data_IF_475234723371
#
_entry.id   IF_475234723371
#
_cell.length_a   1.000
_cell.length_b   1.000
_cell.length_c   1.000
_cell.angle_alpha   90.00
_cell.angle_beta   90.00
_cell.angle_gamma   90.00
#
_symmetry.space_group_name_H-M   'P 1'
#
loop_
_entity.id
_entity.type
_entity.pdbx_description
1 polymer ?
#
# COMPACT_ATOMS: atom_id res chain seq x y z
N UNK A 1 -53.46 9.52 -35.59
CA UNK A 1 -52.85 8.85 -36.38
C UNK A 1 -51.47 8.43 -35.55
N UNK A 2 -51.48 7.87 -35.95
CA UNK A 2 -50.46 6.37 -35.55
C UNK A 2 -49.47 7.26 -34.19
N UNK A 3 -49.54 5.85 -33.02
CA UNK A 3 -49.17 4.64 -33.10
C UNK A 3 -47.59 4.15 -33.35
N UNK A 4 -46.88 4.33 -31.73
CA UNK A 4 -45.85 3.59 -31.92
C UNK A 4 -45.81 2.96 -30.78
N UNK A 5 -45.69 1.80 -30.68
CA UNK A 5 -46.01 0.70 -29.61
C UNK A 5 -44.54 0.65 -28.89
N UNK A 6 -44.54 0.80 -27.46
CA UNK A 6 -42.98 0.47 -27.28
C UNK A 6 -43.02 -1.21 -26.16
N UNK A 7 -43.17 -2.37 -26.66
CA UNK A 7 -42.98 -3.13 -26.53
C UNK A 7 -42.31 -3.49 -24.83
N UNK A 8 -43.17 -3.53 -24.09
CA UNK A 8 -42.98 -3.80 -22.44
C UNK A 8 -42.80 -5.35 -22.48
N UNK A 9 -41.38 -5.43 -22.33
CA UNK A 9 -40.99 -6.89 -21.59
C UNK A 9 -40.83 -6.97 -20.04
N UNK A 10 -41.80 -7.20 -19.37
CA UNK A 10 -41.40 -7.67 -17.98
C UNK A 10 -40.32 -8.59 -17.70
N UNK A 11 -39.32 -7.75 -17.09
CA UNK A 11 -38.28 -8.49 -15.88
C UNK A 11 -38.99 -8.68 -14.34
N UNK A 12 -39.03 -9.14 -14.21
CA UNK A 12 -39.80 -9.91 -13.04
C UNK A 12 -39.34 -9.02 -11.93
N UNK A 13 -39.96 -8.35 -11.06
CA UNK A 13 -39.63 -7.72 -9.38
C UNK A 13 -38.89 -8.39 -8.64
N UNK A 14 -37.54 -8.23 -8.21
CA UNK A 14 -36.59 -8.98 -6.91
C UNK A 14 -36.83 -7.53 -6.45
N UNK A 15 -37.07 -7.02 -5.44
CA UNK A 15 -36.62 -6.16 -4.76
C UNK A 15 -35.46 -5.68 -4.79
N UNK A 16 -35.01 -4.40 -3.60
CA UNK A 16 -33.71 -3.42 -4.47
C UNK A 16 -32.90 -4.07 -2.97
N UNK A 17 -31.49 -4.48 -3.13
CA UNK A 17 -30.92 -3.43 -2.43
C UNK A 17 -28.74 -3.90 -2.97
N UNK A 18 -28.08 -2.80 -3.03
CA UNK A 18 -26.62 -3.30 -3.40
C UNK A 18 -25.99 -2.45 -4.61
N UNK A 19 -26.96 -1.46 -5.26
CA UNK A 19 -25.28 -0.67 -5.93
C UNK A 19 -23.94 -0.88 -5.73
N UNK A 20 -23.28 -1.79 -5.87
CA UNK A 20 -21.98 -2.53 -5.70
C UNK A 20 -21.12 -1.06 -6.43
N UNK A 21 -20.38 -0.43 -5.44
CA UNK A 21 -19.09 0.17 -5.49
C UNK A 21 -18.20 -0.36 -6.12
N UNK A 22 -17.79 0.07 -7.07
CA UNK A 22 -16.73 -1.08 -8.09
C UNK A 22 -15.18 -1.01 -7.30
N UNK A 23 -15.33 -0.34 -5.73
CA UNK A 23 -14.28 -0.57 -4.85
C UNK A 23 -15.26 -0.96 -3.38
N UNK A 24 -16.16 -1.73 -4.10
CA UNK A 24 -16.35 -3.04 -2.28
C UNK A 24 -15.43 -3.73 -2.34
N UNK A 25 -14.12 -3.82 -1.32
CA UNK A 25 -13.74 -4.67 -0.76
C UNK A 25 -14.31 -5.89 -0.55
N UNK A 26 -14.49 -7.06 -1.12
CA UNK A 26 -15.17 -8.26 -0.43
C UNK A 26 -13.81 -8.51 0.63
N UNK A 27 -15.00 -8.48 1.83
CA UNK A 27 -14.70 -9.00 3.57
C UNK A 27 -13.45 -9.99 3.86
N UNK A 28 -12.64 -10.51 3.06
CA UNK A 28 -11.67 -11.26 2.76
C UNK A 28 -10.33 -10.60 2.85
N UNK A 29 -10.21 -9.43 2.44
CA UNK A 29 -9.03 -8.73 2.55
C UNK A 29 -8.45 -8.13 4.01
N UNK A 30 -9.49 -8.64 5.38
CA UNK A 30 -9.18 -7.90 6.79
C UNK A 30 -8.56 -9.29 7.60
N UNK A 31 -8.80 -10.52 6.77
CA UNK A 31 -8.49 -11.77 6.99
C UNK A 31 -6.63 -11.79 7.43
N UNK A 32 -6.19 -11.34 6.40
CA UNK A 32 -4.72 -11.10 5.89
C UNK A 32 -3.73 -10.09 6.65
N UNK A 33 -4.12 -9.45 7.22
CA UNK A 33 -3.53 -8.17 8.15
C UNK A 33 -2.91 -8.74 9.13
N UNK A 34 -2.21 -9.67 9.55
CA UNK A 34 -1.32 -10.51 10.20
C UNK A 34 -0.09 -9.91 10.54
N UNK A 35 0.40 -8.31 9.53
CA UNK A 35 1.49 -8.06 9.69
C UNK A 35 1.47 -5.88 9.90
N UNK A 36 0.29 -5.52 10.47
CA UNK A 36 0.56 -4.65 10.60
C UNK A 36 1.01 -4.31 11.91
N UNK A 37 2.83 -3.73 11.26
CA UNK A 37 3.22 -3.48 12.37
C UNK A 37 3.18 -2.21 12.64
N UNK A 38 2.64 -1.28 14.07
CA UNK A 38 2.69 0.02 13.54
C UNK A 38 3.66 0.89 14.73
N UNK A 39 4.34 2.00 14.50
CA UNK A 39 4.53 2.90 15.40
C UNK A 39 6.21 2.62 16.36
N UNK A 40 7.11 1.68 15.38
CA UNK A 40 8.20 1.11 15.62
C UNK A 40 9.44 2.48 15.88
N UNK A 41 10.20 3.42 17.28
CA UNK A 41 11.03 3.66 16.95
C UNK A 41 11.84 3.71 15.66
N UNK A 42 12.02 4.71 14.80
CA UNK A 42 13.25 4.89 13.72
C UNK A 42 14.50 3.84 13.98
N UNK A 43 15.33 3.88 15.06
CA UNK A 43 16.64 2.94 14.94
C UNK A 43 16.16 1.66 14.70
N UNK A 44 15.64 1.49 15.88
CA UNK A 44 14.84 0.08 15.94
C UNK A 44 14.25 -0.57 14.83
N UNK A 45 13.26 0.01 13.64
CA UNK A 45 12.88 -0.39 12.46
C UNK A 45 14.11 0.04 11.28
N UNK A 46 15.31 0.76 11.77
CA UNK A 46 15.94 0.58 10.78
C UNK A 46 16.98 -0.88 10.85
N UNK A 47 17.53 -0.74 12.05
CA UNK A 47 18.33 -2.03 12.35
C UNK A 47 17.40 -3.35 11.83
N UNK A 48 16.23 -3.47 11.89
CA UNK A 48 15.12 -4.57 11.35
C UNK A 48 14.90 -4.38 10.10
N UNK A 49 15.05 -3.60 9.31
CA UNK A 49 15.32 -3.29 7.79
C UNK A 49 16.93 -4.00 7.27
N UNK A 50 17.55 -3.18 8.03
CA UNK A 50 18.91 -3.24 7.71
C UNK A 50 19.13 -5.59 7.60
N UNK A 51 18.91 -5.34 8.58
CA UNK A 51 19.10 -7.30 9.22
C UNK A 51 17.63 -8.22 8.14
N UNK A 52 17.13 -7.70 7.53
CA UNK A 52 16.21 -8.43 7.33
C UNK A 52 16.40 -8.58 5.58
N UNK A 53 16.56 -10.05 5.15
CA UNK A 53 16.35 -10.77 3.90
C UNK A 53 15.18 -11.17 3.34
N UNK A 54 14.66 -11.30 2.25
CA UNK A 54 13.53 -12.06 1.34
C UNK A 54 14.04 -12.94 0.50
N UNK A 55 13.36 -13.67 -0.30
CA UNK A 55 13.28 -13.95 -2.06
C UNK A 55 13.66 -13.20 -2.62
N UNK A 56 13.17 -11.91 -2.31
CA UNK A 56 13.46 -11.23 -3.29
C UNK A 56 14.51 -10.05 -2.86
N UNK A 57 15.29 -10.81 -2.57
CA UNK A 57 16.63 -9.84 -1.71
C UNK A 57 16.62 -8.67 -0.25
N UNK A 58 17.81 -8.66 0.19
CA UNK A 58 17.78 -7.35 1.34
C UNK A 58 16.64 -6.28 1.08
N UNK A 59 16.38 -6.44 2.11
CA UNK A 59 14.84 -5.19 2.46
C UNK A 59 15.83 -3.37 2.32
N UNK A 60 17.23 -3.60 2.77
CA UNK A 60 17.32 -1.95 2.75
C UNK A 60 17.96 -1.84 1.20
N UNK A 61 17.64 -2.55 0.37
CA UNK A 61 17.66 -2.28 -0.85
C UNK A 61 15.89 -1.90 -1.62
N UNK A 62 15.02 -2.38 -1.02
CA UNK A 62 13.55 -1.68 -1.31
C UNK A 62 13.55 -0.33 -0.44
N UNK A 63 14.17 -0.40 0.42
CA UNK A 63 13.95 1.11 1.34
C UNK A 63 14.65 1.92 0.21
N UNK A 64 15.63 1.92 -0.15
CA UNK A 64 16.32 2.99 -1.18
C UNK A 64 15.79 3.46 -2.21
N UNK A 65 15.35 1.83 -2.83
CA UNK A 65 14.72 2.28 -3.77
C UNK A 65 13.22 3.11 -3.96
N UNK A 66 12.42 2.46 -3.06
CA UNK A 66 11.77 3.21 -2.62
C UNK A 66 11.74 4.75 -2.39
N UNK A 67 12.62 5.37 -1.27
CA UNK A 67 13.42 6.58 -1.27
C UNK A 67 13.68 7.52 -2.28
N UNK A 68 14.38 6.66 -3.39
CA UNK A 68 14.78 7.32 -4.71
C UNK A 68 13.30 7.36 -5.39
N UNK A 69 12.67 6.34 -5.46
CA UNK A 69 11.13 6.77 -6.29
C UNK A 69 10.24 7.85 -5.98
N UNK A 70 10.09 8.06 -4.33
CA UNK A 70 9.53 8.79 -4.37
C UNK A 70 10.00 10.22 -4.16
N UNK A 71 11.51 10.43 -4.44
CA UNK A 71 12.45 11.84 -4.14
C UNK A 71 11.83 11.82 -6.35
N UNK A 72 12.18 11.30 -6.81
CA UNK A 72 11.65 11.06 -8.31
C UNK A 72 10.54 11.77 -8.65
N UNK A 73 9.64 11.04 -8.40
CA UNK A 73 7.78 11.32 -8.64
C UNK A 73 7.12 12.73 -7.95
N UNK A 74 7.85 12.91 -6.60
CA UNK A 74 7.50 14.35 -6.15
C UNK A 74 8.29 15.17 -5.23
N UNK A 75 9.34 15.83 -5.61
CA UNK A 75 10.39 16.26 -5.46
C UNK A 75 9.80 17.42 -4.12
N UNK A 76 8.98 18.13 -4.33
CA UNK A 76 8.24 18.89 -3.29
C UNK A 76 7.39 18.34 -1.85
N UNK A 77 7.33 16.55 -1.97
CA UNK A 77 6.63 16.29 -1.03
C UNK A 77 7.68 15.79 -0.36
N UNK A 78 8.12 16.24 0.16
CA UNK A 78 9.80 15.50 1.79
C UNK A 78 9.01 14.46 2.43
N UNK A 79 8.98 13.14 2.59
CA UNK A 79 8.42 12.26 3.38
C UNK A 79 9.89 12.40 4.72
N UNK A 80 9.85 12.81 5.52
CA UNK A 80 10.44 12.90 6.14
C UNK A 80 10.82 11.51 7.33
N UNK A 81 9.91 10.72 7.42
CA UNK A 81 9.80 9.31 8.17
C UNK A 81 10.83 8.12 7.13
N UNK A 82 10.36 8.67 5.70
CA UNK A 82 11.15 7.82 4.93
C UNK A 82 12.58 8.02 4.41
N UNK A 83 12.98 9.51 4.98
CA UNK A 83 14.27 9.78 4.56
C UNK A 83 15.24 9.87 5.82
N UNK A 84 14.08 9.76 7.35
CA UNK A 84 15.12 9.55 8.65
C UNK A 84 15.36 7.89 8.68
N UNK A 85 14.66 6.93 8.06
CA UNK A 85 14.57 5.27 7.83
C UNK A 85 16.07 5.03 7.42
N UNK A 86 15.99 5.96 5.65
CA UNK A 86 17.14 6.11 4.85
C UNK A 86 18.70 6.17 5.43
N UNK A 87 18.50 7.50 6.29
CA UNK A 87 19.38 7.77 6.83
C UNK A 87 20.42 7.25 8.21
N UNK A 88 19.68 6.46 8.43
CA UNK A 88 20.23 5.08 9.66
C UNK A 88 19.97 4.08 9.24
N UNK A 89 19.51 3.63 8.23
CA UNK A 89 20.39 2.34 7.00
C UNK A 89 21.28 2.31 7.23
N UNK A 90 21.34 3.49 6.00
CA UNK A 90 23.12 4.12 5.92
C UNK A 90 24.23 4.14 6.77
N UNK A 91 23.89 4.71 7.66
CA UNK A 91 24.52 4.47 8.65
C UNK A 91 25.17 3.30 9.55
N UNK A 92 24.27 2.29 9.36
CA UNK A 92 24.35 0.77 9.37
C UNK A 92 25.27 0.08 8.59
N UNK A 93 24.86 0.49 6.99
CA UNK A 93 25.46 -0.17 6.06
C UNK A 93 27.42 0.69 5.98
N UNK A 94 28.06 1.58 7.14
CA UNK A 94 29.05 2.13 7.17
C UNK A 94 29.38 1.64 8.58
N UNK A 95 28.78 1.43 9.58
CA UNK A 95 29.06 1.05 10.69
C UNK A 95 28.43 -0.22 11.46
N UNK A 96 28.04 -1.46 10.90
CA UNK A 96 27.22 -2.33 11.21
C UNK A 96 27.54 -2.83 12.85
N UNK A 97 28.42 -2.75 13.63
CA UNK A 97 28.83 -2.97 15.04
C UNK A 97 28.32 -2.00 16.31
N UNK A 98 27.20 -0.85 15.59
CA UNK A 98 26.55 -0.18 16.25
C UNK A 98 25.15 -0.63 16.59
#
# INVERSE_FOLDING_TARGET
MSAAVITRRLVRIGSPSALREPWGADSTYADQARSVVGSEPVPALARKIWESSGPSGPNKEYLYQLARAVRELSPESYDSHLSALELEVRRLDKHPEE
#
